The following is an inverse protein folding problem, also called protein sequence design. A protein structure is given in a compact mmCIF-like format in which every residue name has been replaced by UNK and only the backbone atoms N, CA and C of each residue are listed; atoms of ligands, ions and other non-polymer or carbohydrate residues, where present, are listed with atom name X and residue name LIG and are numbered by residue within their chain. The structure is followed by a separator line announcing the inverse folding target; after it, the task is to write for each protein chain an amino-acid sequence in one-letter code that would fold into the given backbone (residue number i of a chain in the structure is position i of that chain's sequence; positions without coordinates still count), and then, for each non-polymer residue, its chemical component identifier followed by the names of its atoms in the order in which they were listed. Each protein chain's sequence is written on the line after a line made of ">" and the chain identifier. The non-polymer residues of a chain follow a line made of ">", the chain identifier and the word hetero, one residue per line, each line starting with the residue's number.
data_IF_475916918944
#
_entry.id   IF_475916918944
#
_cell.length_a   1.000
_cell.length_b   1.000
_cell.length_c   1.000
_cell.angle_alpha   90.00
_cell.angle_beta   90.00
_cell.angle_gamma   90.00
#
_symmetry.space_group_name_H-M   'P 1'
#
loop_
_entity.id
_entity.type
_entity.pdbx_description
1 polymer ?
#
# COMPACT_ATOMS: atom_id res chain seq x y z
N UNK A 1 14.70 -18.25 14.96
CA UNK A 1 13.95 -18.98 14.65
C UNK A 1 12.40 -18.64 14.81
N UNK A 2 11.94 -17.93 13.73
CA UNK A 2 10.54 -17.72 14.08
C UNK A 2 9.39 -18.79 14.32
N UNK A 3 8.54 -19.45 15.49
CA UNK A 3 7.28 -20.31 15.85
C UNK A 3 6.59 -19.89 14.22
N UNK A 4 6.37 -18.72 14.01
CA UNK A 4 5.60 -19.02 12.55
C UNK A 4 5.59 -19.66 11.26
N UNK A 5 7.08 -20.37 11.35
CA UNK A 5 7.59 -21.08 10.29
C UNK A 5 7.60 -22.82 10.97
N UNK A 6 7.36 -23.06 12.06
CA UNK A 6 6.54 -24.53 12.57
C UNK A 6 5.42 -24.97 11.40
N UNK A 7 6.15 -26.29 10.73
CA UNK A 7 5.39 -27.09 9.80
C UNK A 7 3.68 -27.36 10.28
N UNK A 8 3.50 -27.33 12.05
CA UNK A 8 2.17 -27.59 12.15
C UNK A 8 1.30 -26.12 12.66
N UNK A 9 1.85 -25.29 12.50
CA UNK A 9 0.96 -23.78 11.87
C UNK A 9 0.33 -23.78 10.57
N UNK A 10 1.07 -24.12 9.50
CA UNK A 10 0.04 -23.71 8.26
C UNK A 10 0.33 -25.02 7.53
N UNK A 11 -0.80 -25.70 6.77
CA UNK A 11 -0.82 -26.75 5.60
C UNK A 11 0.17 -26.80 4.76
N UNK A 12 0.82 -25.43 4.30
CA UNK A 12 2.44 -25.34 3.48
C UNK A 12 2.85 -24.09 4.14
N UNK A 13 4.18 -24.84 4.12
CA UNK A 13 5.19 -23.46 4.79
C UNK A 13 6.67 -23.58 3.43
N UNK A 14 6.73 -22.32 3.04
CA UNK A 14 7.79 -22.06 1.85
C UNK A 14 8.76 -21.26 2.85
N UNK A 15 10.17 -21.58 2.69
CA UNK A 15 11.06 -21.41 2.72
C UNK A 15 12.03 -20.82 1.52
N UNK A 16 11.30 -19.45 0.97
CA UNK A 16 12.06 -19.35 -0.36
C UNK A 16 11.85 -17.82 0.38
N UNK A 17 12.98 -17.06 -1.01
CA UNK A 17 12.93 -15.65 -0.96
C UNK A 17 11.85 -14.89 -1.16
N UNK A 18 12.42 -13.59 -0.83
CA UNK A 18 10.87 -12.73 -0.54
C UNK A 18 10.97 -11.41 -1.58
N UNK A 19 10.24 -12.44 -2.76
CA UNK A 19 10.26 -12.11 -4.18
C UNK A 19 9.13 -12.62 -5.18
N UNK A 20 8.67 -11.65 -5.97
CA UNK A 20 7.63 -12.16 -6.56
C UNK A 20 7.83 -12.75 -7.67
N UNK A 21 9.15 -13.50 -8.34
CA UNK A 21 9.09 -15.20 -9.02
C UNK A 21 8.67 -16.23 -7.60
N UNK A 22 8.77 -16.38 -6.51
CA UNK A 22 8.69 -17.06 -5.50
C UNK A 22 7.50 -17.03 -5.58
N UNK A 23 6.49 -15.67 -5.51
CA UNK A 23 5.63 -16.13 -5.18
C UNK A 23 4.57 -16.69 -6.55
N UNK A 24 4.77 -16.05 -7.83
CA UNK A 24 4.39 -16.91 -8.91
C UNK A 24 4.55 -18.32 -8.83
N UNK A 25 5.28 -19.20 -8.78
CA UNK A 25 6.03 -19.88 -8.18
C UNK A 25 4.91 -20.75 -7.46
N UNK A 26 4.58 -20.40 -6.07
CA UNK A 26 3.72 -20.67 -5.06
C UNK A 26 2.43 -20.56 -5.55
N UNK A 27 1.74 -19.94 -6.49
CA UNK A 27 0.71 -18.97 -7.05
C UNK A 27 0.38 -20.65 -8.15
N UNK A 28 1.02 -20.76 -8.97
CA UNK A 28 1.03 -21.85 -9.77
C UNK A 28 0.74 -22.97 -9.04
N UNK A 29 1.58 -23.53 -8.19
CA UNK A 29 1.83 -24.74 -7.43
C UNK A 29 0.07 -25.22 -6.71
N UNK A 30 -0.52 -23.52 -6.59
CA UNK A 30 -1.79 -24.18 -5.10
C UNK A 30 -2.47 -23.28 -5.83
N UNK A 31 -4.01 -23.27 -6.32
CA UNK A 31 -4.93 -22.70 -6.20
C UNK A 31 -5.30 -21.32 -4.60
N UNK A 32 -5.27 -20.38 -5.00
CA UNK A 32 -4.92 -19.14 -3.86
C UNK A 32 -6.18 -18.43 -4.13
N UNK A 33 -6.86 -18.19 -3.32
CA UNK A 33 -8.62 -17.35 -3.55
C UNK A 33 -7.84 -15.85 -2.88
N UNK A 34 -6.93 -15.74 -2.21
CA UNK A 34 -6.73 -14.42 -1.08
C UNK A 34 -5.48 -14.06 -0.62
N UNK A 35 -4.89 -13.02 -0.48
CA UNK A 35 -3.12 -12.51 -0.01
C UNK A 35 -3.59 -11.87 1.38
N UNK A 36 -2.76 -12.07 2.49
CA UNK A 36 -2.85 -10.63 3.32
C UNK A 36 -1.55 -10.30 3.46
N UNK A 37 -0.97 -9.15 3.10
CA UNK A 37 0.03 -8.79 3.37
C UNK A 37 0.62 -7.88 4.89
N UNK A 38 -0.49 -7.32 5.46
CA UNK A 38 -0.89 -6.53 6.60
C UNK A 38 0.50 -7.38 8.15
N UNK A 39 0.50 -8.96 7.87
CA UNK A 39 1.14 -9.23 8.95
C UNK A 39 2.16 -9.90 8.93
N UNK A 40 2.80 -9.16 7.78
CA UNK A 40 4.87 -9.40 7.76
C UNK A 40 5.36 -8.01 7.60
N UNK A 41 4.56 -7.04 8.22
CA UNK A 41 5.29 -4.96 8.37
C UNK A 41 4.96 -5.18 6.88
N UNK A 42 6.31 -3.81 6.85
CA UNK A 42 6.56 -3.06 5.26
C UNK A 42 7.35 -4.11 4.38
N UNK A 43 8.16 -4.76 4.63
CA UNK A 43 8.80 -5.94 3.55
C UNK A 43 7.22 -6.97 3.08
N UNK A 44 6.51 -7.59 3.56
CA UNK A 44 4.86 -7.79 3.06
C UNK A 44 4.48 -6.83 1.98
N UNK A 45 4.18 -6.11 2.58
CA UNK A 45 3.47 -4.55 1.56
C UNK A 45 4.30 -4.63 0.61
N UNK A 46 5.16 -4.13 0.60
CA UNK A 46 5.96 -3.42 -0.13
C UNK A 46 6.02 -4.86 -1.32
N UNK A 47 5.92 -6.06 -1.31
CA UNK A 47 6.27 -7.07 -2.29
C UNK A 47 5.15 -7.58 -2.57
N UNK A 48 3.34 -6.93 -2.05
CA UNK A 48 2.61 -7.30 -2.44
C UNK A 48 2.13 -6.11 -3.44
N UNK A 49 2.18 -5.28 -3.15
CA UNK A 49 2.67 -3.95 -4.20
C UNK A 49 3.43 -4.09 -5.55
N UNK A 50 4.43 -4.59 -5.21
CA UNK A 50 5.49 -4.91 -6.89
C UNK A 50 4.58 -6.15 -7.31
N UNK A 51 4.21 -7.32 -6.87
CA UNK A 51 3.39 -8.20 -7.70
C UNK A 51 2.12 -7.73 -8.17
N UNK A 52 1.16 -6.59 -7.40
CA UNK A 52 0.14 -5.56 -8.05
C UNK A 52 0.71 -4.90 -9.08
N UNK A 53 1.45 -4.50 -9.14
CA UNK A 53 2.01 -3.59 -10.11
C UNK A 53 2.28 -4.04 -11.34
N UNK A 54 3.32 -5.68 -10.98
CA UNK A 54 3.13 -6.67 -12.62
C UNK A 54 2.18 -7.59 -12.96
N UNK A 55 0.80 -6.95 -12.08
CA UNK A 55 -0.53 -8.02 -12.74
C UNK A 55 -0.56 -9.26 -12.05
N UNK A 56 0.11 -9.80 -11.24
CA UNK A 56 0.42 -11.23 -10.80
C UNK A 56 -1.26 -11.67 -10.10
N UNK A 57 -1.61 -10.46 -8.99
CA UNK A 57 -3.06 -10.99 -8.15
C UNK A 57 -4.05 -11.18 -9.52
N UNK A 58 -4.27 -9.74 -10.60
CA UNK A 58 -5.17 -10.35 -11.84
C UNK A 58 -5.06 -12.04 -12.26
N UNK A 59 -3.61 -11.98 -12.74
CA UNK A 59 -3.74 -12.75 -13.81
C UNK A 59 -3.85 -14.66 -12.88
N UNK A 60 -3.53 -14.57 -11.57
CA UNK A 60 -4.29 -15.87 -10.74
C UNK A 60 -5.48 -15.75 -10.01
N UNK A 61 -5.82 -14.30 -10.43
CA UNK A 61 -7.76 -14.10 -9.57
C UNK A 61 -7.15 -14.30 -8.17
N UNK A 62 -6.41 -13.29 -7.30
CA UNK A 62 -6.31 -13.83 -5.83
C UNK A 62 -6.92 -12.61 -5.35
N UNK A 63 -7.24 -12.44 -4.57
CA UNK A 63 -8.13 -11.16 -3.66
C UNK A 63 -6.72 -10.98 -3.07
N UNK A 64 -6.41 -9.14 -3.07
CA UNK A 64 -5.48 -8.69 -1.50
C UNK A 64 -7.27 -8.43 -0.54
N UNK A 65 -6.92 -9.18 0.98
CA UNK A 65 -7.44 -8.85 1.87
C UNK A 65 -6.35 -8.02 3.07
N UNK A 66 -7.82 -7.97 3.93
CA UNK A 66 -6.93 -7.17 5.09
C UNK A 66 -6.26 -5.49 5.09
N UNK A 67 -5.84 -5.49 3.61
CA UNK A 67 -5.46 -3.82 3.39
C UNK A 67 -6.10 -3.41 2.07
N UNK A 68 -6.67 -2.51 1.71
CA UNK A 68 -6.60 -2.22 0.01
C UNK A 68 -6.28 -0.92 -0.27
N UNK A 69 -5.21 -1.66 -1.23
CA UNK A 69 -4.13 -0.81 -2.02
C UNK A 69 -4.43 0.13 -2.39
N UNK A 70 -5.41 0.56 -3.07
CA UNK A 70 -6.18 2.03 -3.56
C UNK A 70 -5.86 2.43 -2.19
N UNK A 71 -6.43 2.21 -1.07
CA UNK A 71 -6.57 3.55 0.28
C UNK A 71 -5.05 3.43 1.04
N UNK A 72 -4.24 2.85 0.78
CA UNK A 72 -3.02 3.00 0.97
C UNK A 72 -2.13 4.15 0.12
N UNK A 73 -2.51 3.90 -1.20
CA UNK A 73 -2.38 4.93 -2.40
C UNK A 73 -2.93 6.05 -2.36
N UNK A 74 -4.28 6.17 -1.34
CA UNK A 74 -5.04 7.30 -1.89
C UNK A 74 -4.12 7.55 -0.33
N UNK A 75 -3.48 7.63 0.53
CA UNK A 75 -3.63 7.69 1.57
C UNK A 75 -1.92 8.33 1.72
N UNK A 76 -1.30 7.95 1.10
CA UNK A 76 0.55 8.30 0.74
C UNK A 76 0.53 9.48 -0.60
N UNK A 77 -0.67 9.79 -1.16
CA UNK A 77 -1.11 10.93 -2.15
C UNK A 77 -1.71 12.30 -1.26
N UNK A 78 -0.83 13.12 -0.86
CA UNK A 78 -1.51 14.31 -0.02
C UNK A 78 -2.95 14.81 -0.64
N UNK A 79 -2.90 14.95 -2.77
CA UNK A 79 -4.20 15.46 -3.26
C UNK A 79 -4.90 14.29 -3.54
N UNK A 80 -4.94 13.34 -3.63
CA UNK A 80 -5.29 12.08 -3.52
C UNK A 80 -6.27 12.29 -2.01
N UNK A 81 -5.62 12.23 -1.23
CA UNK A 81 -6.32 11.98 0.12
C UNK A 81 -6.90 13.64 0.52
N UNK A 82 -6.94 14.44 0.10
CA UNK A 82 -7.57 15.65 0.30
C UNK A 82 -8.89 15.77 -0.44
N UNK A 83 -8.82 15.24 -2.07
CA UNK A 83 -9.62 14.84 -3.05
C UNK A 83 -10.97 13.79 -1.97
N UNK A 84 -10.17 13.06 -1.53
CA UNK A 84 -11.04 12.03 -0.59
C UNK A 84 -11.91 12.78 0.71
N UNK A 85 -11.36 13.33 1.31
CA UNK A 85 -11.87 14.28 2.32
C UNK A 85 -13.14 15.25 1.97
N UNK A 86 -12.52 15.76 0.61
CA UNK A 86 -13.41 17.04 -0.24
C UNK A 86 -14.77 16.01 -0.31
N UNK A 87 -14.61 14.33 -0.83
CA UNK A 87 -15.93 13.64 -1.66
C UNK A 87 -16.62 13.20 -0.08
N UNK A 88 -16.14 13.25 0.85
CA UNK A 88 -17.01 12.62 2.22
C UNK A 88 -17.12 13.78 3.02
N UNK A 89 -16.76 14.92 2.75
CA UNK A 89 -17.42 16.39 3.23
C UNK A 89 -16.86 16.78 4.66
N UNK A 90 -15.91 16.01 5.50
CA UNK A 90 -14.86 16.29 6.01
C UNK A 90 -14.22 17.78 6.51
N UNK A 91 -14.46 18.88 6.95
CA UNK A 91 -13.31 19.58 6.57
C UNK A 91 -11.94 19.74 6.84
N UNK A 92 -11.55 19.89 5.81
CA UNK A 92 -10.02 20.13 5.77
C UNK A 92 -9.26 21.48 6.23
N UNK A 93 -8.12 21.64 6.91
CA UNK A 93 -7.42 22.65 7.02
C UNK A 93 -6.82 23.50 5.79
N UNK A 94 -6.76 24.49 4.90
CA UNK A 94 -6.86 24.57 3.97
C UNK A 94 -5.06 24.44 3.40
N UNK A 95 -4.73 24.23 3.03
CA UNK A 95 -3.13 23.78 2.97
C UNK A 95 -2.95 23.35 0.89
N UNK A 96 -1.69 23.83 1.14
CA UNK A 96 -1.93 24.16 -0.65
C UNK A 96 -0.67 23.31 -1.30
N UNK A 97 -0.26 22.60 -1.86
CA UNK A 97 1.05 22.05 -2.73
C UNK A 97 1.78 22.95 -3.61
N UNK A 98 3.03 23.35 -3.26
CA UNK A 98 3.72 24.28 -3.80
C UNK A 98 4.76 23.51 -4.61
N UNK A 99 4.76 23.09 -6.01
CA UNK A 99 5.76 22.44 -6.64
C UNK A 99 7.19 23.46 -6.70
N UNK A 100 6.98 24.98 -6.29
CA UNK A 100 8.28 25.53 -6.37
C UNK A 100 8.07 26.72 -5.32
N UNK A 101 9.58 27.07 -4.98
CA UNK A 101 9.86 27.81 -3.66
C UNK A 101 8.82 29.36 -4.26
N UNK A 102 8.80 29.77 -5.35
CA UNK A 102 8.00 30.76 -5.65
C UNK A 102 6.60 30.88 -5.19
N UNK A 103 6.01 29.93 -5.69
CA UNK A 103 4.68 29.61 -5.38
C UNK A 103 4.30 29.13 -3.94
N UNK A 104 5.11 28.81 -3.57
CA UNK A 104 5.17 28.45 -1.37
C UNK A 104 5.30 29.94 -0.86
N UNK A 105 5.82 30.73 -1.03
CA UNK A 105 6.05 32.19 -0.86
C UNK A 105 4.88 33.10 -1.16
N UNK A 106 4.26 33.04 -2.62
CA UNK A 106 2.93 33.44 -2.46
C UNK A 106 2.28 32.79 -1.58
N UNK A 107 1.90 31.39 -1.25
CA UNK A 107 0.90 30.71 -0.11
C UNK A 107 1.17 31.34 0.60
N UNK A 108 2.08 31.10 1.11
CA UNK A 108 3.08 31.88 2.61
C UNK A 108 2.19 33.17 3.18
N UNK A 109 2.11 33.80 2.50
CA UNK A 109 1.76 35.25 2.40
C UNK A 109 0.37 35.46 2.37
N UNK A 110 -0.78 34.78 1.68
CA UNK A 110 -2.12 34.56 1.77
C UNK A 110 -1.88 33.67 3.01
N UNK A 111 -1.69 32.84 3.63
CA UNK A 111 -1.83 32.22 4.87
C UNK A 111 -1.46 33.14 6.18
N UNK A 112 -0.19 33.64 5.58
CA UNK A 112 0.22 34.13 7.22
C UNK A 112 1.08 33.24 7.89
N UNK A 113 1.90 33.63 9.04
CA UNK A 113 2.80 32.25 9.69
C UNK A 113 2.04 32.11 10.84
N UNK A 114 2.11 31.19 11.71
CA UNK A 114 3.35 29.94 11.92
C UNK A 114 2.19 29.08 10.70
N UNK A 115 2.80 28.61 9.72
CA UNK A 115 2.53 27.55 8.91
C UNK A 115 3.25 26.05 9.13
N UNK A 116 2.76 24.88 8.65
CA UNK A 116 3.06 23.31 9.11
C UNK A 116 3.48 22.87 7.23
#
# INVERSE_FOLDING_TARGET
>A
ATIMTDPTMADHVYLKPLNTKSIVEILKKHKIDAVLPTMGGQTALNLCIEANEKGIWEDFNVKIIGVDIDAIEITEDREKFKQLLKTIDIPVAPAYTANSILKGKEIAQEFGFPLV
#
